data_IF_168826093871
#
_entry.id   IF_168826093871
#
_cell.length_a   1.000
_cell.length_b   1.000
_cell.length_c   1.000
_cell.angle_alpha   90.00
_cell.angle_beta   90.00
_cell.angle_gamma   90.00
#
_symmetry.space_group_name_H-M   'P 1'
#
loop_
_entity.id
_entity.type
_entity.pdbx_description
1 polymer ?
#
# COMPACT_ATOMS: atom_id res chain seq x y z
N UNK A 1 3.75 6.34 27.35
CA UNK A 1 1.96 5.47 27.24
C UNK A 1 1.76 4.41 26.70
N UNK A 2 1.77 4.28 24.99
CA UNK A 2 2.06 3.35 24.41
C UNK A 2 3.01 1.71 25.05
N UNK A 3 4.14 2.06 25.66
CA UNK A 3 4.66 0.77 25.67
C UNK A 3 4.24 0.29 27.08
N UNK A 4 3.66 0.89 27.67
CA UNK A 4 3.03 0.37 29.09
C UNK A 4 1.88 -0.29 28.90
N UNK A 5 1.31 -0.18 27.82
CA UNK A 5 -0.39 -0.52 27.27
C UNK A 5 0.19 -1.90 26.52
N UNK A 6 0.99 -1.88 26.01
CA UNK A 6 1.10 -3.10 24.92
C UNK A 6 3.15 -3.72 25.21
N UNK A 7 3.32 -4.25 26.78
CA UNK A 7 4.82 -4.63 26.76
C UNK A 7 5.03 -5.78 25.84
N UNK A 8 3.88 -6.64 25.28
CA UNK A 8 4.49 -7.58 24.51
C UNK A 8 5.00 -6.95 22.66
N UNK A 9 4.92 -5.89 22.59
CA UNK A 9 5.15 -5.27 21.55
C UNK A 9 6.38 -4.26 21.66
N UNK A 10 7.76 -5.15 20.96
CA UNK A 10 9.08 -3.82 20.59
C UNK A 10 8.75 -3.23 20.22
N UNK A 11 9.08 -1.72 20.55
CA UNK A 11 8.96 -0.37 20.31
C UNK A 11 10.62 -0.08 19.36
N UNK A 12 10.63 0.22 18.57
CA UNK A 12 11.95 0.56 17.83
C UNK A 12 11.96 2.22 17.15
N UNK A 13 12.75 3.05 17.47
CA UNK A 13 12.79 4.41 16.59
C UNK A 13 13.56 4.70 15.69
N UNK A 14 13.63 4.24 14.43
CA UNK A 14 15.06 4.68 13.42
C UNK A 14 14.46 5.98 12.74
N UNK A 15 15.86 6.88 12.23
CA UNK A 15 15.20 8.05 11.35
C UNK A 15 14.89 7.29 10.06
N UNK A 16 13.94 7.93 8.92
CA UNK A 16 13.95 7.83 8.30
C UNK A 16 14.47 7.79 7.08
N UNK A 17 15.58 8.44 6.88
CA UNK A 17 17.01 8.51 5.85
C UNK A 17 17.23 6.52 5.85
N UNK A 18 17.78 6.22 7.27
CA UNK A 18 18.02 5.21 7.35
C UNK A 18 17.19 3.97 7.30
N UNK A 19 15.99 3.98 7.55
CA UNK A 19 14.72 3.64 7.21
C UNK A 19 14.78 2.79 5.62
N UNK A 20 14.84 4.16 4.85
CA UNK A 20 14.91 3.83 3.77
C UNK A 20 15.76 2.86 3.23
N UNK A 21 17.35 2.89 3.28
CA UNK A 21 18.13 2.32 3.11
C UNK A 21 18.26 1.09 3.12
N UNK A 22 17.76 1.22 5.12
CA UNK A 22 17.50 -0.49 5.54
C UNK A 22 16.55 -1.35 4.81
N UNK A 23 15.24 -0.79 4.33
CA UNK A 23 14.57 -1.18 3.60
C UNK A 23 14.25 -1.68 2.14
N UNK A 24 15.51 -1.10 1.61
CA UNK A 24 16.12 -1.50 0.44
C UNK A 24 17.19 -2.68 0.42
N UNK A 25 18.19 -2.43 1.63
CA UNK A 25 19.38 -3.57 1.61
C UNK A 25 18.76 -5.16 2.64
N UNK A 26 17.54 -5.02 3.54
CA UNK A 26 17.32 -5.96 4.60
C UNK A 26 15.64 -5.75 4.78
N UNK A 27 15.02 -6.36 4.08
CA UNK A 27 13.28 -5.57 4.25
C UNK A 27 12.77 -6.10 5.37
N UNK A 28 13.64 -7.82 5.35
CA UNK A 28 12.69 -8.65 6.44
C UNK A 28 13.64 -8.29 8.01
N UNK A 29 13.97 -7.25 8.02
CA UNK A 29 14.11 -6.94 9.48
C UNK A 29 12.79 -5.79 10.06
N UNK A 30 11.83 -5.33 9.22
CA UNK A 30 10.65 -4.45 9.55
C UNK A 30 9.28 -5.48 9.74
N UNK A 31 8.46 -5.28 10.65
CA UNK A 31 7.11 -6.00 10.34
C UNK A 31 5.90 -5.08 10.50
N UNK A 32 5.94 -4.09 11.39
CA UNK A 32 5.20 -2.83 10.95
C UNK A 32 5.95 -1.56 11.50
N UNK A 33 5.58 -0.50 10.48
CA UNK A 33 6.59 0.55 10.45
C UNK A 33 5.29 1.99 10.77
N UNK A 34 5.38 2.38 11.87
CA UNK A 34 4.45 3.51 12.16
C UNK A 34 5.00 4.99 11.63
N UNK A 35 4.08 6.03 10.76
CA UNK A 35 4.88 7.25 10.33
C UNK A 35 3.74 7.96 10.42
N UNK A 36 4.61 9.58 10.42
CA UNK A 36 3.48 10.95 9.86
C UNK A 36 3.36 10.56 8.19
N UNK A 37 2.35 11.21 8.19
CA UNK A 37 1.79 10.65 6.32
C UNK A 37 2.87 11.22 5.17
N UNK A 38 3.62 11.90 5.25
CA UNK A 38 4.79 12.18 4.35
C UNK A 38 5.45 11.06 4.11
N UNK A 39 5.93 10.52 5.42
CA UNK A 39 6.97 9.68 5.45
C UNK A 39 6.77 8.18 4.86
N UNK A 40 5.26 8.30 5.37
CA UNK A 40 4.38 6.74 5.13
C UNK A 40 4.30 6.65 3.38
N UNK A 41 3.99 7.94 2.74
CA UNK A 41 3.88 7.63 1.14
C UNK A 41 5.01 7.36 0.68
N UNK A 42 6.26 7.80 1.24
CA UNK A 42 7.56 7.68 0.41
C UNK A 42 7.93 5.92 0.93
N UNK A 43 8.07 6.00 1.81
CA UNK A 43 8.55 4.49 2.31
C UNK A 43 7.39 3.74 1.51
N UNK A 44 5.86 3.55 1.42
CA UNK A 44 4.75 2.89 1.10
C UNK A 44 5.36 2.55 -0.69
N UNK A 45 5.77 3.79 -1.06
CA UNK A 45 6.63 3.73 -2.53
C UNK A 45 7.90 2.87 -3.08
N UNK A 46 8.80 2.56 -1.73
CA UNK A 46 10.45 2.26 -2.02
C UNK A 46 9.81 0.65 -1.51
N UNK A 47 8.34 0.13 -0.97
CA UNK A 47 7.85 -1.11 0.11
C UNK A 47 7.45 -1.33 -1.74
N UNK A 48 6.34 -0.38 -2.59
CA UNK A 48 5.63 -1.56 -3.67
C UNK A 48 6.61 -1.58 -4.83
N UNK A 49 7.89 -0.85 -4.62
CA UNK A 49 8.78 -1.24 -5.93
C UNK A 49 9.53 -2.53 -5.49
N UNK A 50 9.23 -2.78 -4.39
CA UNK A 50 10.24 -3.94 -3.98
C UNK A 50 9.58 -5.30 -3.92
N UNK A 51 8.04 -5.10 -4.17
CA UNK A 51 6.77 -6.22 -3.68
C UNK A 51 7.03 -6.73 -5.92
N UNK A 52 7.07 -5.66 -6.57
CA UNK A 52 7.02 -5.95 -7.77
C UNK A 52 5.60 -4.94 -8.85
N UNK A 53 5.38 -3.71 -8.22
CA UNK A 53 4.86 -2.81 -8.19
C UNK A 53 3.21 -2.40 -7.62
N UNK A 54 2.64 -1.29 -8.20
CA UNK A 54 1.55 -0.64 -7.40
C UNK A 54 0.10 -1.86 -7.39
N UNK A 55 0.13 -2.51 -8.55
CA UNK A 55 -0.57 -3.66 -9.02
C UNK A 55 -0.90 -4.67 -7.41
N UNK A 56 0.11 -4.72 -6.20
CA UNK A 56 0.25 -5.78 -6.15
C UNK A 56 -0.07 -5.68 -4.28
N UNK A 57 0.27 -3.89 -4.16
CA UNK A 57 -0.14 -3.29 -2.41
C UNK A 57 -1.42 -2.72 -3.01
N UNK A 58 -2.31 -3.79 -1.40
CA UNK A 58 -3.33 -3.14 -1.09
C UNK A 58 -3.17 -2.05 0.14
N UNK A 59 -4.43 -1.33 -0.21
CA UNK A 59 -4.79 -0.59 0.81
C UNK A 59 -5.52 -0.23 1.93
N UNK A 60 -5.64 0.63 2.89
CA UNK A 60 -7.05 0.75 3.47
C UNK A 60 -6.61 2.18 4.41
N UNK A 61 -7.84 3.17 4.54
CA UNK A 61 -7.62 4.23 4.88
C UNK A 61 -9.00 4.01 6.17
N UNK A 62 -8.65 4.03 7.61
CA UNK A 62 -9.60 3.52 8.75
C UNK A 62 -9.93 5.07 9.02
N UNK A 63 -11.00 5.58 9.38
CA UNK A 63 -11.81 6.52 10.07
C UNK A 63 -12.93 5.89 11.39
N UNK A 64 -13.72 6.69 12.22
CA UNK A 64 -13.78 6.04 13.04
C UNK A 64 -15.66 5.69 12.59
N UNK A 65 -16.50 6.05 11.48
CA UNK A 65 -17.21 5.88 10.94
C UNK A 65 -17.09 5.46 9.47
N UNK A 66 -15.79 5.38 8.98
CA UNK A 66 -15.61 4.89 7.88
C UNK A 66 -14.22 4.27 7.58
N UNK A 67 -14.62 3.50 6.78
CA UNK A 67 -13.56 2.80 5.97
C UNK A 67 -13.49 2.77 4.69
N UNK A 68 -12.10 3.27 3.88
CA UNK A 68 -12.11 3.49 2.26
C UNK A 68 -10.86 2.23 1.92
N UNK A 69 -11.61 1.50 1.16
CA UNK A 69 -10.12 0.25 0.56
C UNK A 69 -9.69 1.19 -0.82
N UNK A 70 -8.53 1.59 -1.05
CA UNK A 70 -7.39 1.75 -1.77
C UNK A 70 -6.32 1.13 -2.55
N UNK A 71 -5.73 1.48 -3.76
CA UNK A 71 -4.78 0.34 -3.59
C UNK A 71 -3.35 1.57 -2.90
N UNK A 72 -2.88 0.61 -2.22
CA UNK A 72 -1.81 1.15 -1.21
C UNK A 72 -0.25 2.11 -1.94
N UNK A 73 -0.47 2.28 -3.28
CA UNK A 73 0.31 3.26 -3.76
C UNK A 73 -0.83 4.24 -4.24
N UNK A 74 -0.91 5.41 -4.18
CA UNK A 74 -1.50 6.27 -5.08
C UNK A 74 -0.99 6.32 -6.91
N UNK A 75 0.33 5.74 -6.66
CA UNK A 75 0.85 5.58 -8.11
C UNK A 75 -0.12 4.39 -9.07
N UNK A 76 -1.01 4.93 -9.54
CA UNK A 76 -1.22 3.98 -10.50
C UNK A 76 -0.88 3.65 -11.22
N UNK A 77 -0.38 2.62 -11.94
CA UNK A 77 0.20 2.07 -13.64
C UNK A 77 -0.32 2.33 -14.75
N UNK A 78 -1.48 3.67 -14.46
CA UNK A 78 -2.08 4.13 -15.52
C UNK A 78 -1.70 4.45 -16.74
N UNK A 79 -0.20 4.43 -16.77
CA UNK A 79 1.04 4.24 -18.01
C UNK A 79 0.43 2.88 -18.87
N UNK A 80 0.67 1.92 -18.30
CA UNK A 80 0.23 0.72 -18.57
C UNK A 80 -1.24 0.35 -19.09
N UNK A 81 -2.11 1.00 -18.74
CA UNK A 81 -3.28 1.00 -19.08
C UNK A 81 -3.69 1.83 -20.80
N UNK A 82 -3.72 0.72 -21.51
CA UNK A 82 -3.82 0.82 -23.14
C UNK A 82 -5.30 1.47 -22.72
N UNK A 83 -5.43 1.84 -23.73
CA UNK A 83 -6.93 2.38 -24.05
C UNK A 83 -7.78 1.19 -25.15
N UNK A 84 -7.99 0.59 -23.85
CA UNK A 84 -9.20 -0.32 -23.85
C UNK A 84 -10.52 0.15 -24.10
N UNK A 85 -10.27 -0.13 -25.39
CA UNK A 85 -12.28 1.05 -26.13
C UNK A 85 -13.24 -0.13 -25.41
N UNK A 86 -14.04 0.41 -24.76
CA UNK A 86 -15.29 -0.71 -24.47
C UNK A 86 -15.96 -1.34 -25.35
N UNK A 87 -15.75 -2.28 -25.68
CA UNK A 87 -16.11 -3.18 -26.70
C UNK A 87 -17.41 -3.26 -25.90
N UNK A 88 -18.69 -3.27 -26.49
CA UNK A 88 -20.19 -3.66 -25.59
C UNK A 88 -20.07 -5.15 -24.86
N UNK A 89 -20.44 -5.90 -23.56
CA UNK A 89 -20.50 -7.34 -23.25
C UNK A 89 -21.73 -7.85 -24.34
N UNK A 90 -20.87 -8.81 -24.40
CA UNK A 90 -21.92 -10.40 -25.68
C UNK A 90 -23.49 -10.31 -24.57
N UNK A 91 -24.35 -10.26 -24.61
CA UNK A 91 -25.73 -10.24 -23.82
C UNK A 91 -25.94 -11.63 -22.90
N UNK A 92 -24.70 -12.20 -22.46
CA UNK A 92 -25.20 -13.18 -21.97
C UNK A 92 -23.31 -13.57 -20.51
N UNK A 93 -22.74 -12.13 -20.53
CA UNK A 93 -21.94 -12.41 -19.36
C UNK A 93 -22.53 -11.86 -18.35
N UNK A 94 -22.10 -12.86 -17.13
CA UNK A 94 -22.43 -12.32 -15.53
C UNK A 94 -21.31 -11.11 -15.05
N UNK A 95 -22.61 -10.51 -14.52
CA UNK A 95 -22.25 -9.35 -13.58
C UNK A 95 -21.10 -8.86 -12.88
N UNK A 96 -19.67 -9.64 -12.42
CA UNK A 96 -19.24 -10.34 -11.74
C UNK A 96 -17.60 -9.57 -12.27
N UNK A 97 -17.60 -9.38 -13.14
CA UNK A 97 -15.90 -8.95 -13.85
C UNK A 97 -15.92 -7.44 -12.84
N UNK A 98 -15.38 -7.74 -11.89
CA UNK A 98 -14.85 -6.36 -10.82
C UNK A 98 -13.97 -5.29 -11.79
N UNK A 99 -14.39 -4.25 -11.88
CA UNK A 99 -13.72 -3.54 -12.70
C UNK A 99 -12.23 -2.73 -11.95
N UNK A 100 -11.22 -3.34 -12.35
CA UNK A 100 -9.71 -3.03 -12.06
C UNK A 100 -10.14 -1.78 -12.82
N UNK A 101 -10.15 -0.47 -12.42
CA UNK A 101 -10.20 0.58 -13.48
C UNK A 101 -10.05 1.95 -12.06
#
# INVERSE_FOLDING_TARGET
>A
MAKNEYPEIEFESMIVDNASMQLVSRPQQFDVMLMPNLYGNIISNIACGLVGGPGLVSGINVGDDYAVFETGTRNTGTSLAGPTRPTPPPSSAPEWTCSAT
#
